data_IF_165506067649
#
_entry.id   IF_165506067649
#
_cell.length_a   1.000
_cell.length_b   1.000
_cell.length_c   1.000
_cell.angle_alpha   90.00
_cell.angle_beta   90.00
_cell.angle_gamma   90.00
#
_symmetry.space_group_name_H-M   'P 1'
#
loop_
_entity.id
_entity.type
_entity.pdbx_description
1 polymer ?
#
# COMPACT_ATOMS: atom_id res chain seq x y z
N UNK A 1 -33.12 18.32 26.72
CA UNK A 1 -33.52 16.68 26.33
C UNK A 1 -32.26 16.35 25.08
N UNK A 2 -32.21 17.69 24.21
CA UNK A 2 -30.88 17.31 22.78
C UNK A 2 -29.39 17.63 23.31
N UNK A 3 -29.59 18.38 24.93
CA UNK A 3 -28.21 18.23 25.37
C UNK A 3 -27.85 17.59 26.30
N UNK A 4 -28.59 17.25 26.75
CA UNK A 4 -28.28 15.80 27.92
C UNK A 4 -28.09 14.44 26.38
N UNK A 5 -28.30 14.46 25.78
CA UNK A 5 -28.15 13.86 24.79
C UNK A 5 -26.67 13.53 23.78
N UNK A 6 -26.35 14.95 23.46
CA UNK A 6 -25.25 15.33 22.82
C UNK A 6 -23.99 15.42 23.80
N UNK A 7 -24.31 15.01 25.36
CA UNK A 7 -22.90 15.12 26.68
C UNK A 7 -22.98 13.78 26.27
N UNK A 8 -24.09 12.63 26.71
CA UNK A 8 -23.88 11.51 26.53
C UNK A 8 -23.31 10.55 25.82
N UNK A 9 -23.44 11.05 24.17
CA UNK A 9 -22.54 10.55 22.88
C UNK A 9 -20.62 11.09 22.94
N UNK A 10 -20.62 12.44 23.23
CA UNK A 10 -19.25 13.24 23.97
C UNK A 10 -19.20 11.78 24.52
N UNK A 11 -19.16 11.41 25.62
CA UNK A 11 -18.66 10.89 27.19
C UNK A 11 -18.78 9.10 26.54
N UNK A 12 -20.06 8.72 25.65
CA UNK A 12 -19.69 7.44 25.04
C UNK A 12 -18.63 7.14 24.23
N UNK A 13 -18.00 8.44 23.36
CA UNK A 13 -16.97 8.42 22.53
C UNK A 13 -15.76 8.40 23.02
N UNK A 14 -15.79 9.09 24.13
CA UNK A 14 -14.69 9.31 24.88
C UNK A 14 -14.21 7.76 25.70
N UNK A 15 -15.03 7.18 26.13
CA UNK A 15 -14.84 5.83 26.26
C UNK A 15 -14.48 4.46 25.64
N UNK A 16 -14.75 5.52 24.74
CA UNK A 16 -14.24 4.52 22.92
C UNK A 16 -12.80 4.89 22.83
N UNK A 17 -12.99 5.85 22.75
CA UNK A 17 -11.32 5.86 22.38
C UNK A 17 -10.19 5.97 23.53
N UNK A 18 -10.56 5.88 24.59
CA UNK A 18 -9.66 5.40 25.76
C UNK A 18 -9.19 4.07 25.59
N UNK A 19 -10.14 2.99 25.05
CA UNK A 19 -9.40 1.46 24.92
C UNK A 19 -9.06 1.40 23.89
N UNK A 20 -8.74 2.55 22.74
CA UNK A 20 -8.23 2.33 21.46
C UNK A 20 -6.16 2.40 21.67
N UNK A 21 -5.97 2.46 22.30
CA UNK A 21 -4.68 2.94 22.54
C UNK A 21 -3.85 1.27 23.07
N UNK A 22 -4.20 0.15 23.42
CA UNK A 22 -3.78 -0.83 23.70
C UNK A 22 -2.63 -1.28 22.65
N UNK A 23 -1.40 -1.03 22.37
CA UNK A 23 -0.46 -2.00 21.94
C UNK A 23 -0.94 -3.40 21.62
N UNK A 24 -1.26 -3.56 19.86
CA UNK A 24 -1.54 -5.32 20.01
C UNK A 24 0.00 -6.18 20.16
N UNK A 25 -0.25 -6.61 20.93
CA UNK A 25 0.57 -7.70 21.23
C UNK A 25 1.28 -8.53 19.72
N UNK A 26 2.69 -8.67 19.22
CA UNK A 26 2.73 -9.74 17.95
C UNK A 26 2.32 -10.77 18.31
N UNK A 27 1.92 -11.40 17.40
CA UNK A 27 1.14 -12.60 17.56
C UNK A 27 2.16 -13.82 17.38
N UNK A 28 1.90 -14.92 18.23
CA UNK A 28 2.80 -16.01 18.67
C UNK A 28 3.78 -16.45 17.44
N UNK A 29 3.14 -16.95 15.85
CA UNK A 29 3.93 -17.00 14.62
C UNK A 29 4.94 -15.80 14.72
N UNK A 30 4.80 -14.73 15.00
CA UNK A 30 5.65 -13.66 14.19
C UNK A 30 7.08 -13.27 15.85
N UNK A 31 6.91 -14.16 17.00
CA UNK A 31 7.53 -14.25 17.77
C UNK A 31 8.55 -15.68 17.66
N UNK A 32 7.91 -16.62 17.27
CA UNK A 32 8.48 -17.83 17.00
C UNK A 32 9.68 -17.67 15.49
N UNK A 33 9.14 -16.61 14.69
CA UNK A 33 10.01 -16.33 13.36
C UNK A 33 11.12 -15.42 14.47
N UNK A 34 10.73 -14.82 14.70
CA UNK A 34 12.15 -13.86 15.82
C UNK A 34 12.85 -14.18 16.80
N UNK A 35 12.52 -15.64 17.36
CA UNK A 35 13.29 -16.43 18.11
C UNK A 35 14.42 -17.52 17.27
N UNK A 36 13.60 -17.46 15.73
CA UNK A 36 14.27 -18.02 14.77
C UNK A 36 15.66 -17.19 14.23
N UNK A 37 15.15 -16.26 13.87
CA UNK A 37 16.45 -15.24 13.03
C UNK A 37 17.28 -15.10 14.36
N UNK A 38 17.12 -15.08 15.64
CA UNK A 38 18.09 -14.41 16.61
C UNK A 38 18.79 -15.75 17.12
N UNK A 39 18.44 -17.26 16.68
CA UNK A 39 19.28 -18.24 16.60
C UNK A 39 19.79 -19.11 15.40
N UNK A 40 19.56 -18.81 14.14
CA UNK A 40 19.93 -18.74 13.10
C UNK A 40 20.80 -18.77 12.45
N UNK A 41 20.16 -16.83 11.99
CA UNK A 41 20.45 -16.05 11.41
C UNK A 41 21.90 -15.65 11.96
N UNK A 42 23.10 -15.17 10.56
CA UNK A 42 24.36 -14.74 11.50
C UNK A 42 23.88 -12.95 11.11
N UNK A 43 24.96 -12.72 12.53
CA UNK A 43 25.29 -10.96 12.74
C UNK A 43 26.41 -10.12 11.48
N UNK A 44 26.12 -8.74 11.52
CA UNK A 44 27.35 -8.59 10.46
C UNK A 44 26.54 -7.93 9.42
N UNK A 45 25.41 -8.31 9.05
CA UNK A 45 24.82 -7.50 7.49
C UNK A 45 24.37 -5.95 8.11
N UNK A 46 24.55 -5.15 6.86
CA UNK A 46 24.28 -3.69 6.52
C UNK A 46 22.57 -3.62 6.73
N UNK A 47 21.80 -2.57 7.71
CA UNK A 47 20.58 -2.76 8.06
C UNK A 47 20.15 -2.02 6.52
N UNK A 48 18.28 -2.20 6.77
CA UNK A 48 17.29 -1.53 5.44
C UNK A 48 18.66 -2.26 3.99
N UNK A 49 18.13 -3.57 3.67
CA UNK A 49 18.61 -4.49 2.72
C UNK A 49 17.61 -4.53 2.00
N UNK A 50 17.25 -4.55 0.41
CA UNK A 50 16.50 -4.62 -0.19
C UNK A 50 16.50 -5.91 -0.60
N UNK A 51 15.34 -6.78 -0.95
CA UNK A 51 15.13 -8.09 -1.31
C UNK A 51 16.01 -8.23 -2.61
N UNK A 52 16.98 -7.38 -3.30
CA UNK A 52 17.43 -7.19 -4.76
C UNK A 52 18.62 -6.92 -4.26
N UNK A 53 19.35 -6.63 -3.34
CA UNK A 53 20.42 -6.46 -2.90
C UNK A 53 21.42 -7.42 -2.75
N UNK A 54 21.22 -8.44 -2.55
CA UNK A 54 21.80 -10.02 -1.99
C UNK A 54 22.62 -10.16 -4.19
N UNK A 55 23.51 -9.58 -4.25
CA UNK A 55 24.90 -9.95 -5.11
C UNK A 55 24.01 -10.04 -7.04
N UNK A 56 24.72 -9.91 -7.36
CA UNK A 56 24.30 -9.91 -9.28
C UNK A 56 24.04 -11.51 -9.02
N UNK A 57 24.27 -12.21 -8.97
CA UNK A 57 24.79 -13.74 -9.21
C UNK A 57 23.47 -14.70 -8.11
N UNK A 58 23.16 -13.86 -6.90
CA UNK A 58 21.90 -14.74 -6.10
C UNK A 58 20.52 -13.98 -6.59
N UNK A 59 19.74 -15.28 -6.28
CA UNK A 59 18.52 -14.87 -6.28
C UNK A 59 17.33 -13.69 -5.39
N UNK A 60 16.49 -12.88 -6.03
CA UNK A 60 15.96 -11.66 -4.76
C UNK A 60 15.90 -13.08 -3.52
N UNK A 61 15.51 -12.59 -2.72
CA UNK A 61 15.47 -13.70 -1.67
C UNK A 61 14.14 -12.62 -0.41
N UNK A 62 12.92 -12.67 -0.71
CA UNK A 62 11.93 -11.63 -0.23
C UNK A 62 12.42 -12.08 1.86
N UNK A 63 12.43 -12.96 1.88
CA UNK A 63 12.63 -13.13 3.59
C UNK A 63 13.79 -12.32 4.16
N UNK A 64 14.57 -12.09 3.12
CA UNK A 64 16.38 -11.82 4.00
C UNK A 64 16.47 -10.75 4.48
N UNK A 65 16.01 -9.48 3.90
CA UNK A 65 15.72 -8.38 4.49
C UNK A 65 14.93 -8.24 6.29
N UNK A 66 13.88 -9.52 6.17
CA UNK A 66 13.31 -9.15 7.55
C UNK A 66 13.79 -10.15 8.44
N UNK A 67 14.43 -11.30 7.93
CA UNK A 67 15.39 -11.99 8.80
C UNK A 67 15.88 -11.34 9.62
N UNK A 68 17.19 -10.66 8.80
CA UNK A 68 18.41 -9.62 9.65
C UNK A 68 17.62 -8.40 9.99
N UNK A 69 16.55 -8.06 9.79
CA UNK A 69 15.90 -6.87 10.84
C UNK A 69 15.43 -7.21 12.08
N UNK A 70 14.95 -8.68 12.29
CA UNK A 70 14.01 -9.18 13.28
C UNK A 70 15.40 -9.54 13.92
N UNK A 71 16.70 -9.88 13.31
CA UNK A 71 17.52 -10.72 14.60
C UNK A 71 18.33 -9.33 14.97
N UNK A 72 18.90 -8.46 14.95
CA UNK A 72 19.18 -7.33 15.13
C UNK A 72 18.85 -5.88 15.50
N UNK A 73 17.40 -5.75 15.77
CA UNK A 73 16.60 -5.14 16.08
C UNK A 73 17.00 -3.64 16.98
N UNK A 74 17.15 -4.35 17.75
CA UNK A 74 18.22 -3.00 18.89
C UNK A 74 19.45 -2.52 18.28
N UNK A 75 19.93 -2.77 17.11
CA UNK A 75 20.96 -2.32 16.54
C UNK A 75 20.84 -1.42 15.14
N UNK A 76 19.79 -1.82 14.79
CA UNK A 76 19.09 -1.18 13.64
C UNK A 76 18.22 -0.03 14.30
N UNK A 77 17.27 -0.05 15.56
CA UNK A 77 16.81 0.93 16.16
C UNK A 77 17.64 2.00 16.33
N UNK A 78 19.15 1.96 16.79
CA UNK A 78 19.87 2.47 17.20
C UNK A 78 20.71 3.32 15.83
N UNK A 79 20.65 3.02 14.75
CA UNK A 79 21.09 3.19 13.75
C UNK A 79 20.23 4.68 12.79
N UNK A 80 18.58 3.80 12.93
CA UNK A 80 17.62 4.53 11.95
C UNK A 80 16.64 5.23 12.85
N UNK A 81 16.89 5.38 14.01
CA UNK A 81 15.86 5.36 15.10
C UNK A 81 14.27 4.59 15.07
N UNK A 82 13.55 4.27 15.76
CA UNK A 82 12.43 3.04 15.73
C UNK A 82 11.66 3.73 14.83
N UNK A 83 11.40 4.73 14.83
CA UNK A 83 10.22 5.17 13.98
C UNK A 83 10.66 4.67 12.11
N UNK A 84 12.07 5.14 11.79
CA UNK A 84 12.41 4.35 10.39
C UNK A 84 12.68 2.69 10.21
N UNK A 85 13.13 2.46 11.72
CA UNK A 85 13.07 0.97 11.81
C UNK A 85 11.88 -0.12 11.57
N UNK A 86 10.66 0.17 12.17
CA UNK A 86 9.70 0.06 12.29
C UNK A 86 8.71 -0.04 11.06
N UNK A 87 8.75 1.24 10.08
CA UNK A 87 8.50 1.66 9.01
C UNK A 87 8.93 0.48 7.90
N UNK A 88 10.36 0.38 8.02
CA UNK A 88 11.09 -0.69 7.24
C UNK A 88 10.45 -2.24 7.46
N UNK A 89 10.58 -2.58 8.44
CA UNK A 89 9.98 -3.86 8.79
C UNK A 89 8.68 -4.27 8.31
N UNK A 90 8.21 -3.01 8.74
CA UNK A 90 6.26 -3.13 7.95
C UNK A 90 6.74 -3.50 6.76
N UNK A 91 7.09 -3.11 5.86
CA UNK A 91 7.49 -3.37 4.25
C UNK A 91 7.67 -4.57 4.03
N UNK A 92 8.74 -4.57 4.56
CA UNK A 92 9.46 -6.49 4.58
C UNK A 92 8.23 -7.18 4.95
N UNK A 93 7.60 -7.13 5.83
CA UNK A 93 6.44 -8.05 6.15
C UNK A 93 5.26 -7.85 5.10
N UNK A 94 4.80 -6.93 4.33
CA UNK A 94 4.08 -6.04 3.18
C UNK A 94 4.70 -7.32 1.85
N UNK A 95 6.02 -6.91 1.75
CA UNK A 95 6.58 -8.05 0.41
C UNK A 95 6.38 -9.53 1.13
N UNK A 96 6.84 -10.28 2.38
CA UNK A 96 6.51 -11.16 2.59
C UNK A 96 4.91 -11.83 2.39
N UNK A 97 4.28 -10.88 2.12
CA UNK A 97 2.94 -11.36 1.75
C UNK A 97 2.07 -11.84 3.56
N UNK A 98 2.52 -11.07 4.57
CA UNK A 98 1.83 -10.44 5.90
C UNK A 98 1.29 -9.33 6.31
N UNK A 99 0.35 -9.11 5.90
CA UNK A 99 -0.07 -7.37 5.39
C UNK A 99 -0.63 -7.48 7.11
N UNK A 100 -0.99 -8.28 7.98
CA UNK A 100 -1.72 -8.12 9.14
C UNK A 100 -0.21 -7.83 10.37
N UNK A 101 0.88 -8.75 10.23
CA UNK A 101 2.06 -8.18 11.04
C UNK A 101 2.56 -6.84 10.17
N UNK A 102 2.31 -6.68 9.16
CA UNK A 102 3.03 -5.53 8.33
C UNK A 102 1.73 -3.91 9.30
N UNK A 103 1.00 -4.15 9.27
CA UNK A 103 0.32 -3.09 9.96
C UNK A 103 0.81 -2.80 11.44
N UNK A 104 0.81 -3.94 12.36
CA UNK A 104 1.41 -4.00 13.75
C UNK A 104 2.80 -3.61 13.75
N UNK A 105 3.71 -3.42 13.07
CA UNK A 105 5.43 -2.67 12.73
C UNK A 105 5.31 -1.49 12.58
N UNK A 106 3.85 -1.05 11.26
CA UNK A 106 4.05 0.48 11.66
C UNK A 106 3.26 1.16 12.57
N UNK A 107 2.43 0.47 13.10
CA UNK A 107 1.68 1.58 14.54
C UNK A 107 3.16 1.53 15.13
N UNK A 108 4.11 0.72 15.27
CA UNK A 108 5.24 1.17 16.46
C UNK A 108 6.00 2.54 15.87
N UNK A 109 5.76 2.55 14.17
CA UNK A 109 6.91 3.99 14.01
C UNK A 109 6.04 4.94 14.68
N UNK A 110 4.89 5.04 14.78
CA UNK A 110 3.65 6.45 14.81
C UNK A 110 4.11 6.94 16.19
N UNK A 111 4.17 8.15 16.28
CA UNK A 111 4.04 9.14 17.40
C UNK A 111 3.43 8.77 18.22
N UNK A 112 3.17 9.26 20.06
CA UNK A 112 2.31 9.02 20.45
C UNK A 112 1.49 10.05 21.16
N UNK A 113 0.15 10.17 20.87
CA UNK A 113 -0.76 10.86 20.97
C UNK A 113 -0.73 12.53 22.21
N UNK A 114 -0.56 13.54 21.89
CA UNK A 114 -0.46 14.78 22.84
C UNK A 114 -1.74 15.14 22.88
N UNK A 115 -1.49 15.95 24.23
CA UNK A 115 -3.34 16.75 24.27
C UNK A 115 -3.48 17.90 23.15
N UNK A 116 -3.07 18.05 22.28
CA UNK A 116 -3.15 19.16 21.17
C UNK A 116 -3.68 17.98 19.94
N UNK A 117 -2.93 16.85 19.94
CA UNK A 117 -4.13 15.91 19.12
C UNK A 117 -5.35 15.20 19.22
N UNK A 118 -5.15 15.09 20.80
CA UNK A 118 -6.81 15.18 21.59
C UNK A 118 -7.71 16.42 21.37
N UNK A 119 -7.41 17.45 21.24
CA UNK A 119 -7.97 18.55 21.02
C UNK A 119 -8.53 18.50 19.51
N UNK A 120 -7.49 18.05 18.77
CA UNK A 120 -7.89 18.02 17.12
C UNK A 120 -8.97 16.74 16.67
N UNK A 121 -8.62 15.64 17.33
CA UNK A 121 -9.96 14.49 17.28
C UNK A 121 -11.46 14.68 17.70
N UNK A 122 -11.06 15.64 18.92
CA UNK A 122 -12.63 16.19 19.50
C UNK A 122 -13.53 17.13 18.77
N UNK A 123 -12.31 17.59 17.52
CA UNK A 123 -13.41 19.02 16.47
C UNK A 123 -13.57 18.27 15.70
N UNK A 124 -12.83 17.06 14.75
CA UNK A 124 -12.81 16.59 14.09
C UNK A 124 -14.27 15.16 14.08
N UNK A 125 -14.07 14.56 15.54
CA UNK A 125 -15.44 13.53 15.82
C UNK A 125 -16.67 14.30 15.81
N UNK A 126 -16.97 15.69 16.20
CA UNK A 126 -17.70 16.57 16.22
C UNK A 126 -18.65 16.92 14.96
N UNK A 127 -17.65 17.33 13.91
CA UNK A 127 -17.20 17.31 12.16
C UNK A 127 -18.31 16.17 11.23
N UNK A 128 -18.06 15.17 12.04
CA UNK A 128 -18.70 13.83 11.55
C UNK A 128 -20.09 13.58 11.50
N UNK A 129 -20.90 14.18 12.53
CA UNK A 129 -22.04 14.07 12.97
C UNK A 129 -22.64 14.99 11.95
N UNK A 130 -23.18 13.70 11.08
CA UNK A 130 -24.59 14.47 9.90
C UNK A 130 -23.95 13.87 8.23
N UNK A 131 -23.07 13.17 8.35
CA UNK A 131 -22.63 12.51 7.32
C UNK A 131 -22.96 11.70 6.63
N UNK A 132 -23.46 11.96 5.18
CA UNK A 132 -23.53 10.61 4.38
C UNK A 132 -22.24 9.93 3.16
N UNK A 133 -22.63 8.88 3.66
CA UNK A 133 -21.60 7.74 3.26
C UNK A 133 -22.35 7.58 1.56
N UNK A 134 -21.00 7.54 0.54
CA UNK A 134 -21.42 6.94 -0.70
C UNK A 134 -20.51 6.16 -1.74
N UNK A 135 -20.74 5.51 -2.08
CA UNK A 135 -19.50 4.30 -2.71
C UNK A 135 -18.56 4.79 -3.36
N UNK A 136 -17.46 4.77 -2.93
CA UNK A 136 -16.06 6.00 -3.40
C UNK A 136 -15.97 5.75 -4.52
N UNK A 137 -15.92 3.92 -5.70
CA UNK A 137 -15.76 4.18 -6.80
C UNK A 137 -16.43 4.50 -7.65
N UNK A 138 -18.04 5.02 -7.27
CA UNK A 138 -18.72 5.81 -8.09
C UNK A 138 -18.53 7.19 -8.21
N UNK A 139 -18.64 7.56 -6.92
CA UNK A 139 -18.20 9.18 -6.37
C UNK A 139 -16.67 9.37 -7.89
N UNK A 140 -15.74 9.00 -7.24
CA UNK A 140 -14.75 8.84 -7.92
C UNK A 140 -14.72 9.39 -9.78
N UNK A 141 -15.33 8.32 -10.34
CA UNK A 141 -16.04 7.76 -11.35
C UNK A 141 -16.72 9.23 -12.14
N UNK A 142 -17.70 10.03 -11.29
CA UNK A 142 -18.10 11.03 -11.61
C UNK A 142 -17.52 12.38 -11.30
N UNK A 143 -16.58 12.28 -10.48
CA UNK A 143 -15.53 13.90 -10.42
C UNK A 143 -14.53 13.66 -11.49
N UNK A 144 -13.57 12.46 -11.82
CA UNK A 144 -12.84 12.38 -12.34
C UNK A 144 -13.27 12.64 -14.12
N UNK A 145 -14.80 12.76 -14.65
CA UNK A 145 -15.35 12.21 -15.85
C UNK A 145 -14.70 13.57 -16.81
N UNK A 146 -14.76 15.00 -16.32
CA UNK A 146 -14.53 16.07 -17.16
C UNK A 146 -12.47 16.38 -16.82
N UNK A 147 -11.64 15.53 -15.34
CA UNK A 147 -10.44 15.63 -15.21
C UNK A 147 -9.63 15.16 -16.23
N UNK A 148 -8.05 15.69 -16.72
CA UNK A 148 -7.36 15.31 -17.63
C UNK A 148 -6.67 14.49 -16.46
N UNK A 149 -6.33 15.05 -15.50
CA UNK A 149 -5.25 14.41 -14.19
C UNK A 149 -6.23 14.23 -13.14
N UNK A 150 -6.05 13.08 -12.62
CA UNK A 150 -6.08 12.57 -11.12
C UNK A 150 -5.13 11.71 -10.56
N UNK A 151 -4.62 12.56 -9.24
CA UNK A 151 -3.64 11.92 -8.62
C UNK A 151 -4.27 11.00 -7.27
N UNK A 152 -3.75 10.19 -6.85
CA UNK A 152 -4.33 9.12 -5.65
C UNK A 152 -3.12 8.81 -4.97
N UNK A 153 -2.73 8.81 -3.87
CA UNK A 153 -2.08 8.33 -2.82
C UNK A 153 -1.71 6.88 -2.46
N UNK A 154 -0.27 6.48 -1.81
CA UNK A 154 -0.49 5.42 -1.39
C UNK A 154 0.48 5.62 0.51
N UNK A 155 0.79 4.87 0.61
CA UNK A 155 1.54 4.55 2.01
C UNK A 155 1.97 3.01 1.65
N UNK A 156 3.38 2.49 1.23
CA UNK A 156 3.89 1.64 1.04
C UNK A 156 3.94 0.41 1.63
N UNK A 157 3.47 0.98 3.03
CA UNK A 157 3.60 -0.56 4.04
C UNK A 157 1.92 -0.49 3.77
N UNK A 158 1.13 -0.52 2.92
CA UNK A 158 -0.61 -0.69 2.79
C UNK A 158 -0.53 -1.38 1.80
N UNK A 159 -0.33 -2.50 1.07
CA UNK A 159 -0.86 -2.74 -0.17
C UNK A 159 -2.53 -2.72 -0.63
N UNK A 160 -2.95 -2.34 0.40
CA UNK A 160 -4.64 -1.97 0.25
C UNK A 160 -4.99 -0.54 -0.58
N UNK A 161 -3.78 0.06 -0.14
CA UNK A 161 -4.18 1.35 -0.96
C UNK A 161 -4.05 1.09 -2.73
N UNK A 162 -3.17 -0.09 -3.17
CA UNK A 162 -2.91 -0.26 -4.45
C UNK A 162 -3.65 -1.30 -5.09
N UNK A 163 -4.51 -2.29 -4.34
CA UNK A 163 -5.06 -2.77 -4.24
C UNK A 163 -6.96 -2.07 -4.69
N UNK A 164 -7.28 -1.03 -3.93
CA UNK A 164 -8.03 0.29 -4.46
C UNK A 164 -7.74 0.50 -5.44
N UNK A 165 -6.46 1.02 -5.81
CA UNK A 165 -6.24 1.85 -7.18
C UNK A 165 -6.01 1.02 -8.42
N UNK A 166 -6.00 -0.15 -8.15
CA UNK A 166 -6.03 -1.20 -9.29
C UNK A 166 -7.47 -1.72 -9.62
N UNK A 167 -8.81 -1.16 -8.50
CA UNK A 167 -10.33 -1.78 -8.56
C UNK A 167 -10.44 -0.65 -9.35
N UNK A 168 -9.61 0.84 -9.63
CA UNK A 168 -10.52 1.52 -10.67
C UNK A 168 -9.86 2.01 -11.79
N UNK A 169 -9.23 1.07 -11.98
CA UNK A 169 -8.15 1.08 -13.62
C UNK A 169 -9.26 1.17 -14.86
N UNK A 170 -10.37 -0.20 -14.75
CA UNK A 170 -11.14 -0.63 -15.75
C UNK A 170 -12.30 0.41 -16.27
N UNK A 171 -12.09 1.25 -14.86
CA UNK A 171 -13.17 2.60 -15.29
C UNK A 171 -12.42 3.93 -15.34
N UNK A 172 -10.98 3.95 -15.19
CA UNK A 172 -10.72 4.94 -15.84
C UNK A 172 -9.86 4.73 -17.36
N UNK A 173 -10.13 3.56 -17.43
CA UNK A 173 -9.62 3.37 -18.89
C UNK A 173 -11.06 3.38 -19.77
N UNK A 174 -11.81 2.91 -19.38
CA UNK A 174 -13.09 3.54 -19.78
C UNK A 174 -13.53 5.26 -20.34
N UNK A 175 -12.95 5.82 -19.48
CA UNK A 175 -13.09 7.25 -19.46
C UNK A 175 -12.03 8.06 -20.16
N UNK A 176 -11.31 6.86 -21.15
CA UNK A 176 -10.03 7.31 -21.95
C UNK A 176 -8.65 7.80 -21.15
N UNK A 177 -8.34 7.63 -19.86
CA UNK A 177 -7.44 7.24 -19.48
C UNK A 177 -6.35 6.38 -19.89
N UNK A 178 -5.35 6.74 -20.83
CA UNK A 178 -4.57 5.61 -21.17
C UNK A 178 -3.04 5.86 -21.05
N UNK A 179 -2.54 6.74 -19.75
CA UNK A 179 -1.47 7.02 -18.55
C UNK A 179 -1.65 6.14 -17.61
N UNK A 180 -1.07 5.46 -16.90
CA UNK A 180 -1.17 5.74 -15.33
C UNK A 180 0.70 6.01 -15.38
N UNK A 181 0.85 6.43 -14.78
CA UNK A 181 2.19 7.40 -13.69
C UNK A 181 2.57 6.79 -12.45
N UNK A 182 3.08 6.00 -12.02
CA UNK A 182 3.34 5.74 -10.63
C UNK A 182 5.05 5.97 -10.44
N UNK A 183 5.09 6.49 -8.62
CA UNK A 183 6.10 6.91 -8.38
C UNK A 183 7.36 5.52 -8.22
N UNK A 184 6.59 4.20 -8.11
CA UNK A 184 7.47 3.34 -7.68
C UNK A 184 7.80 2.70 -8.79
N UNK A 185 7.51 3.40 -10.01
CA UNK A 185 8.23 2.36 -11.35
C UNK A 185 9.70 2.89 -11.72
N UNK A 186 10.50 1.77 -12.02
CA UNK A 186 12.07 2.50 -12.26
C UNK A 186 12.28 3.00 -13.41
N UNK A 187 13.02 4.25 -13.04
CA UNK A 187 13.51 5.46 -14.18
C UNK A 187 14.56 5.67 -14.53
N UNK A 188 15.06 4.34 -14.26
CA UNK A 188 16.68 4.31 -14.66
C UNK A 188 16.95 3.64 -16.34
N UNK A 189 15.55 3.47 -16.84
CA UNK A 189 15.77 2.46 -17.77
C UNK A 189 15.00 3.43 -18.74
N UNK A 190 15.35 3.46 -20.38
CA UNK A 190 14.68 3.83 -21.23
C UNK A 190 13.56 2.90 -22.12
N UNK A 191 14.15 1.09 -21.62
CA UNK A 191 12.94 0.39 -22.10
C UNK A 191 11.73 1.02 -21.58
N UNK A 192 10.42 0.30 -22.40
CA UNK A 192 9.06 0.36 -22.52
C UNK A 192 8.65 -0.29 -21.66
N UNK A 193 8.04 -0.51 -20.04
CA UNK A 193 7.76 -1.59 -19.53
C UNK A 193 6.48 -1.95 -19.98
N UNK A 194 6.46 -2.95 -20.47
CA UNK A 194 5.82 -4.25 -21.03
C UNK A 194 5.37 -5.33 -20.46
N UNK A 195 6.20 -5.88 -19.16
CA UNK A 195 6.04 -6.77 -18.10
C UNK A 195 6.32 -6.44 -16.87
N UNK A 196 6.08 -7.40 -16.03
CA UNK A 196 6.30 -7.18 -14.49
C UNK A 196 7.36 -8.21 -13.88
N UNK A 197 8.63 -7.83 -13.51
CA UNK A 197 9.51 -8.12 -13.07
C UNK A 197 10.13 -7.94 -11.77
N UNK A 198 11.10 -8.35 -11.47
CA UNK A 198 11.94 -7.41 -10.21
C UNK A 198 12.44 -5.68 -10.89
N UNK A 199 12.73 -5.60 -11.70
CA UNK A 199 13.75 -4.32 -12.52
C UNK A 199 12.80 -3.85 -12.63
N UNK A 200 11.45 -3.51 -12.36
CA UNK A 200 10.12 -3.00 -13.15
C UNK A 200 10.48 -1.55 -11.92
N UNK A 201 10.63 -2.05 -10.83
CA UNK A 201 10.68 -0.73 -9.30
C UNK A 201 10.62 -1.66 -8.08
N UNK A 202 11.40 -1.12 -7.50
CA UNK A 202 11.64 -1.81 -5.95
C UNK A 202 10.08 -2.55 -5.40
N UNK A 203 9.31 -1.16 -5.62
CA UNK A 203 8.04 -1.54 -4.78
C UNK A 203 6.87 -2.50 -5.58
N UNK A 204 7.15 -2.73 -6.71
CA UNK A 204 6.37 -3.64 -7.66
C UNK A 204 7.17 -4.98 -7.04
N UNK A 205 7.63 -5.27 -6.79
CA UNK A 205 8.16 -6.18 -6.07
C UNK A 205 7.04 -6.79 -5.49
N UNK A 206 6.23 -6.26 -4.86
CA UNK A 206 5.36 -6.48 -3.46
C UNK A 206 4.18 -6.99 -4.45
N UNK A 207 3.49 -8.27 -4.21
CA UNK A 207 2.68 -8.83 -5.13
C UNK A 207 1.21 -8.02 -5.52
N UNK A 208 0.73 -7.44 -4.90
CA UNK A 208 -0.42 -6.93 -4.90
C UNK A 208 0.22 -5.24 -6.26
N UNK A 209 1.22 -4.74 -5.84
CA UNK A 209 2.12 -3.50 -6.61
C UNK A 209 2.04 -4.41 -8.13
N UNK A 210 2.86 -5.54 -8.07
CA UNK A 210 3.31 -6.02 -9.32
C UNK A 210 1.59 -6.58 -10.02
N UNK A 211 0.48 -6.78 -9.30
CA UNK A 211 -0.27 -7.05 -10.08
C UNK A 211 -1.04 -5.89 -10.15
N UNK A 212 -1.12 -4.29 -9.89
CA UNK A 212 -1.88 -3.28 -10.21
C UNK A 212 -0.83 -3.05 -11.69
N UNK A 213 0.38 -3.26 -12.23
CA UNK A 213 1.28 -3.20 -13.29
C UNK A 213 0.79 -3.72 -14.15
N UNK A 214 0.86 -5.32 -13.84
CA UNK A 214 -0.09 -6.02 -14.62
C UNK A 214 -1.03 -5.69 -15.27
N UNK A 215 -2.42 -5.59 -14.31
CA UNK A 215 -3.76 -4.98 -14.83
C UNK A 215 -3.70 -3.64 -15.61
N UNK A 216 -2.90 -3.01 -15.63
CA UNK A 216 -2.87 -1.64 -16.28
C UNK A 216 -2.12 -1.82 -17.84
N UNK A 217 -1.15 -2.71 -17.85
CA UNK A 217 -0.81 -3.59 -19.06
C UNK A 217 -2.00 -4.17 -19.95
N UNK A 218 -2.34 -5.11 -19.03
CA UNK A 218 -3.67 -6.22 -19.54
C UNK A 218 -4.65 -4.91 -20.30
N UNK A 219 -4.88 -3.62 -19.76
CA UNK A 219 -6.05 -3.53 -20.02
C UNK A 219 -5.52 -2.14 -21.22
N UNK A 220 -4.12 -2.00 -21.54
CA UNK A 220 -3.28 -1.33 -22.60
C UNK A 220 -3.13 0.39 -21.94
N UNK A 221 -3.29 0.36 -20.94
CA UNK A 221 -2.45 1.77 -20.40
C UNK A 221 -0.87 1.97 -20.55
N UNK A 222 -0.14 2.94 -20.58
CA UNK A 222 0.91 3.63 -21.07
C UNK A 222 1.37 3.62 -20.00
N UNK A 223 2.64 2.74 -18.94
CA UNK A 223 3.26 2.79 -18.16
C UNK A 223 3.98 4.20 -17.82
N UNK A 224 4.20 5.46 -16.89
CA UNK A 224 4.71 6.13 -17.29
C UNK A 224 5.87 6.59 -15.37
N UNK A 225 6.67 5.93 -15.83
CA UNK A 225 8.01 6.49 -14.61
C UNK A 225 8.58 7.65 -14.34
N UNK A 226 8.06 8.49 -13.09
CA UNK A 226 8.28 9.58 -13.53
C UNK A 226 9.06 10.40 -12.22
N UNK A 227 9.35 9.45 -11.31
CA UNK A 227 10.11 9.54 -10.36
C UNK A 227 11.69 10.47 -10.88
N UNK A 228 12.62 11.35 -10.02
CA UNK A 228 13.86 12.04 -10.10
C UNK A 228 14.69 10.71 -9.93
N UNK A 229 15.22 10.73 -10.70
CA UNK A 229 16.85 10.01 -11.08
C UNK A 229 17.47 10.20 -9.74
N UNK A 230 18.07 11.73 -9.66
CA UNK A 230 18.71 12.15 -8.73
C UNK A 230 17.96 12.57 -7.63
N UNK A 231 17.08 11.86 -6.77
CA UNK A 231 16.31 12.48 -5.97
C UNK A 231 17.26 12.34 -4.70
N UNK A 232 18.30 10.89 -4.12
CA UNK A 232 19.92 11.45 -3.11
C UNK A 232 20.43 12.81 -3.19
N UNK A 233 20.17 13.60 -4.35
CA UNK A 233 20.98 14.47 -4.59
C UNK A 233 20.03 16.20 -4.19
N UNK A 234 18.93 15.88 -5.53
CA UNK A 234 17.64 16.93 -5.04
C UNK A 234 17.22 17.23 -3.38
N UNK A 235 16.96 18.88 -3.65
CA UNK A 235 15.92 18.90 -2.52
C UNK A 235 14.33 17.99 -2.81
N UNK A 236 13.54 17.87 -1.91
CA UNK A 236 12.24 18.07 -2.08
C UNK A 236 11.40 18.60 -2.76
N UNK A 237 11.77 19.80 -2.81
CA UNK A 237 10.80 21.17 -3.78
C UNK A 237 11.81 20.78 -5.66
N UNK A 238 12.70 20.66 -5.47
CA UNK A 238 13.73 20.37 -6.62
C UNK A 238 12.66 18.79 -7.06
N UNK A 239 13.04 17.66 -7.04
CA UNK A 239 12.18 16.15 -6.71
C UNK A 239 10.80 16.27 -6.95
N UNK A 240 9.89 17.23 -6.31
CA UNK A 240 8.59 17.40 -6.66
C UNK A 240 8.13 18.19 -7.47
N UNK A 241 9.19 18.78 -8.19
CA UNK A 241 9.31 20.21 -9.57
C UNK A 241 9.24 18.98 -10.51
N UNK A 242 10.53 18.12 -10.32
CA UNK A 242 10.99 17.66 -11.71
C UNK A 242 9.81 16.02 -12.10
N UNK A 243 9.32 15.46 -10.81
CA UNK A 243 7.72 14.65 -10.81
C UNK A 243 6.81 15.75 -11.58
N UNK A 244 6.32 16.42 -10.85
CA UNK A 244 5.70 17.24 -11.64
C UNK A 244 6.17 17.42 -13.51
N UNK A 245 6.98 17.87 -14.10
CA UNK A 245 7.81 18.39 -14.99
C UNK A 245 7.25 16.73 -15.70
N UNK A 246 7.95 15.69 -15.42
CA UNK A 246 7.75 14.27 -16.35
C UNK A 246 6.25 14.31 -16.58
N UNK A 247 5.23 14.40 -15.51
CA UNK A 247 4.31 14.22 -15.77
C UNK A 247 3.60 15.05 -16.43
N UNK A 248 3.75 16.46 -17.00
CA UNK A 248 3.65 17.54 -17.44
C UNK A 248 3.75 17.24 -19.23
N UNK A 249 4.96 16.65 -19.17
CA UNK A 249 5.59 15.88 -20.12
C UNK A 249 4.83 15.29 -21.41
N UNK A 250 4.21 14.54 -20.49
CA UNK A 250 2.96 13.78 -21.34
C UNK A 250 2.57 14.04 -21.40
N UNK A 251 1.74 15.62 -21.05
CA UNK A 251 0.48 16.10 -21.87
C UNK A 251 0.84 17.29 -22.84
N UNK A 252 2.32 17.55 -22.83
CA UNK A 252 2.40 17.93 -23.76
C UNK A 252 2.51 17.52 -25.15
N UNK A 253 3.22 16.42 -25.29
CA UNK A 253 3.44 15.33 -26.35
C UNK A 253 2.02 15.16 -26.80
N UNK A 254 0.91 14.77 -25.79
CA UNK A 254 0.00 14.37 -25.99
C UNK A 254 -1.31 15.15 -25.47
N UNK A 255 -1.82 16.08 -26.09
CA UNK A 255 -2.65 16.79 -26.02
C UNK A 255 -4.37 16.65 -25.70
N UNK A 256 -4.08 15.09 -25.90
CA UNK A 256 -5.49 14.04 -25.89
C UNK A 256 -5.74 13.47 -24.34
N UNK A 257 -4.28 13.52 -23.79
CA UNK A 257 -3.79 12.50 -22.66
C UNK A 257 -4.89 12.78 -21.54
N UNK A 258 -5.37 11.75 -20.83
CA UNK A 258 -5.67 11.82 -19.34
C UNK A 258 -4.88 11.10 -18.83
N UNK A 259 -4.25 11.06 -17.47
CA UNK A 259 -3.47 10.65 -17.08
C UNK A 259 -3.90 10.02 -15.87
N UNK A 260 -3.99 8.74 -15.22
CA UNK A 260 -3.93 8.50 -14.11
C UNK A 260 -2.89 8.59 -13.08
N UNK A 261 -2.42 9.25 -11.93
CA UNK A 261 -1.36 9.35 -11.31
C UNK A 261 -1.17 8.53 -9.58
N UNK A 262 -0.56 7.46 -9.98
CA UNK A 262 -0.72 6.91 -8.47
C UNK A 262 1.27 7.59 -7.35
N UNK A 263 0.82 8.02 -6.68
CA UNK A 263 1.84 8.68 -6.06
C UNK A 263 1.91 8.21 -4.27
N UNK A 264 2.68 8.27 -3.93
CA UNK A 264 3.07 8.52 -1.85
C UNK A 264 2.79 9.48 -1.43
N UNK A 265 1.98 9.37 -0.06
CA UNK A 265 1.47 10.31 0.51
C UNK A 265 1.10 11.90 0.44
N UNK A 266 2.09 12.55 0.52
CA UNK A 266 1.81 14.26 0.85
C UNK A 266 2.23 14.70 -0.62
N UNK A 267 3.06 14.10 -1.65
CA UNK A 267 3.14 14.56 -2.92
C UNK A 267 2.21 14.82 -3.68
N UNK A 268 0.86 14.43 -3.44
CA UNK A 268 -0.67 15.15 -4.00
C UNK A 268 -1.41 16.08 -3.37
N UNK A 269 -0.70 16.63 -2.92
CA UNK A 269 -1.18 18.14 -1.40
C UNK A 269 -1.45 19.41 -2.56
N UNK A 270 -2.52 19.89 -2.47
CA UNK A 270 -3.25 20.89 -2.95
C UNK A 270 -1.95 22.36 -3.07
N UNK A 271 -1.60 22.63 -1.30
CA UNK A 271 -1.75 23.39 -0.74
C UNK A 271 0.06 23.10 -0.20
N UNK A 272 0.96 24.05 0.22
CA UNK A 272 2.07 24.24 0.56
C UNK A 272 2.44 23.68 2.23
N UNK A 273 3.26 22.94 2.39
CA UNK A 273 3.30 21.97 3.43
C UNK A 273 4.20 22.78 4.29
N UNK A 274 3.63 22.77 5.85
CA UNK A 274 4.46 23.31 6.97
C UNK A 274 6.09 23.62 6.45
N UNK A 275 6.82 24.50 6.40
CA UNK A 275 8.25 24.68 5.91
C UNK A 275 8.41 25.04 4.63
N UNK A 276 7.24 25.59 3.70
CA UNK A 276 7.27 25.73 2.70
C UNK A 276 7.88 24.93 1.58
N UNK A 277 7.73 23.54 2.02
CA UNK A 277 7.77 22.46 0.80
C UNK A 277 6.40 22.75 -0.38
N UNK A 278 6.73 22.86 -1.37
CA UNK A 278 5.41 23.06 -2.48
C UNK A 278 5.72 21.06 -3.11
N UNK A 279 4.55 20.48 -2.97
CA UNK A 279 3.98 18.71 -3.04
C UNK A 279 4.22 19.06 -4.42
N UNK A 280 4.03 18.04 -5.51
CA UNK A 280 3.71 17.56 -6.91
C UNK A 280 2.57 17.95 -7.61
N UNK A 281 2.03 17.81 -6.75
CA UNK A 281 0.42 17.84 -7.19
C UNK A 281 -0.05 19.81 -7.39
N UNK A 282 0.48 20.51 -6.58
CA UNK A 282 0.64 21.85 -6.71
C UNK A 282 1.88 22.44 -7.72
N UNK A 283 2.81 22.10 -7.55
CA UNK A 283 3.68 21.92 -8.39
C UNK A 283 3.51 21.77 -10.06
N UNK A 284 2.86 20.65 -10.28
CA UNK A 284 2.06 20.36 -11.62
C UNK A 284 1.51 21.39 -11.67
N UNK A 285 -0.26 21.69 -10.77
CA UNK A 285 -0.71 23.14 -11.26
C UNK A 285 -0.43 23.98 -11.75
N UNK A 286 1.02 24.82 -10.97
CA UNK A 286 1.60 26.17 -11.40
C UNK A 286 2.34 25.85 -12.30
N UNK A 287 2.58 24.78 -12.80
CA UNK A 287 3.49 24.61 -14.02
C UNK A 287 2.68 24.25 -15.45
N UNK A 288 1.32 23.44 -15.56
CA UNK A 288 0.72 23.02 -16.24
C UNK A 288 -0.25 24.02 -16.78
N UNK A 289 -0.81 24.81 -15.66
CA UNK A 289 -2.71 25.40 -15.15
C UNK A 289 -3.45 24.35 -15.20
N UNK A 290 -3.02 23.38 -15.19
CA UNK A 290 -4.23 22.32 -15.32
C UNK A 290 -4.48 21.82 -13.84
N UNK A 291 -5.55 21.49 -13.22
CA UNK A 291 -5.93 21.05 -11.88
C UNK A 291 -5.93 19.80 -11.75
N UNK A 292 -5.20 19.04 -11.03
CA UNK A 292 -5.70 17.94 -10.94
C UNK A 292 -6.63 17.38 -9.89
N UNK A 293 -7.59 16.41 -9.92
CA UNK A 293 -8.23 15.64 -8.80
C UNK A 293 -7.65 14.69 -7.68
N UNK A 294 -7.25 15.39 -6.81
CA UNK A 294 -6.56 14.66 -5.96
C UNK A 294 -7.69 14.02 -5.02
N UNK A 295 -7.14 12.72 -4.64
CA UNK A 295 -7.85 12.05 -3.80
C UNK A 295 -6.58 11.08 -3.18
N UNK A 296 -7.12 11.54 -1.44
CA UNK A 296 -6.77 11.11 -0.91
C UNK A 296 -6.28 9.12 -0.06
N UNK A 297 -6.28 8.37 -0.15
CA UNK A 297 -6.70 7.21 0.62
C UNK A 297 -5.55 6.67 2.20
N UNK A 298 -5.08 7.86 1.97
CA UNK A 298 -3.73 7.18 3.52
C UNK A 298 -4.72 7.52 4.84
N UNK A 299 -4.98 8.54 4.88
CA UNK A 299 -5.91 9.06 6.11
C UNK A 299 -6.86 8.27 7.02
N UNK A 300 -8.45 8.03 6.09
CA UNK A 300 -8.77 7.54 6.60
C UNK A 300 -8.77 5.46 6.00
N UNK A 301 -7.82 4.83 7.02
CA UNK A 301 -7.40 3.70 6.56
C UNK A 301 -7.07 3.20 8.25
N UNK A 302 -7.28 1.50 8.36
CA UNK A 302 -6.34 0.91 9.48
C UNK A 302 -5.37 1.39 9.46
N UNK A 303 -4.97 1.86 10.42
CA UNK A 303 -3.20 2.22 11.17
C UNK A 303 -2.81 3.34 10.54
N UNK A 304 -3.91 4.53 10.18
CA UNK A 304 -3.58 5.41 9.15
C UNK A 304 -2.04 6.64 10.30
N UNK A 305 -1.39 7.23 9.25
CA UNK A 305 -0.36 7.35 9.34
C UNK A 305 -0.37 9.01 10.21
N UNK A 306 -1.74 9.25 10.53
CA UNK A 306 -1.91 10.66 11.08
C UNK A 306 -1.74 10.29 12.65
N UNK A 307 -0.77 10.69 13.61
CA UNK A 307 -1.05 10.81 14.99
C UNK A 307 -2.08 10.94 15.54
N UNK A 308 -3.28 11.36 15.17
CA UNK A 308 -4.78 11.02 15.49
C UNK A 308 -5.45 10.59 14.63
N UNK A 309 -5.31 10.28 13.09
CA UNK A 309 -6.06 9.74 11.90
C UNK A 309 -5.97 8.49 12.86
N UNK A 310 -5.56 7.54 12.91
CA UNK A 310 -5.88 5.91 13.25
C UNK A 310 -6.84 5.86 14.68
N UNK A 311 -7.05 7.54 15.53
CA UNK A 311 -8.37 7.10 16.18
C UNK A 311 -9.21 7.39 15.61
N UNK A 312 -8.99 8.56 14.94
CA UNK A 312 -10.60 9.33 14.44
C UNK A 312 -11.25 7.90 13.64
N UNK A 313 -10.10 7.25 12.70
CA UNK A 313 -10.69 5.78 11.64
C UNK A 313 -11.42 4.93 12.76
N UNK A 314 -10.72 4.48 13.73
CA UNK A 314 -11.72 3.73 14.77
C UNK A 314 -12.60 3.91 14.96
N UNK A 315 -13.11 5.35 15.72
CA UNK A 315 -14.10 5.85 16.36
C UNK A 315 -15.23 6.18 15.22
N UNK A 316 -14.38 6.56 13.84
CA UNK A 316 -15.50 6.74 12.91
C UNK A 316 -16.08 5.17 12.18
N UNK A 317 -15.52 4.16 12.26
CA UNK A 317 -15.85 2.94 11.87
C UNK A 317 -16.55 2.27 12.88
N UNK A 318 -16.51 2.48 14.08
CA UNK A 318 -16.98 2.06 15.01
C UNK A 318 -18.67 2.76 14.80
N UNK A 319 -18.96 3.66 14.75
CA UNK A 319 -19.96 4.70 14.84
C UNK A 319 -20.70 4.06 13.46
N UNK A 320 -20.24 4.07 12.15
CA UNK A 320 -20.57 4.42 10.81
C UNK A 320 -20.19 2.34 10.20
N UNK A 321 -21.21 1.96 9.76
CA UNK A 321 -21.02 0.47 9.31
C UNK A 321 -20.43 0.95 7.98
N UNK A 322 -18.82 1.10 7.64
CA UNK A 322 -18.67 1.11 6.26
C UNK A 322 -17.84 -0.65 5.85
N UNK A 323 -18.57 -0.69 4.69
CA UNK A 323 -18.48 -1.96 4.55
C UNK A 323 -17.68 -2.31 3.16
N UNK A 324 -17.44 -0.77 2.96
CA UNK A 324 -16.76 -0.88 1.03
C UNK A 324 -16.59 0.37 1.24
N UNK A 325 -15.19 0.74 0.51
CA UNK A 325 -14.76 1.93 0.51
C UNK A 325 -15.75 2.86 -0.13
N UNK A 326 -15.97 4.06 0.75
CA UNK A 326 -16.54 5.58 0.40
C UNK A 326 -16.06 6.99 0.80
N UNK A 327 -16.89 8.03 0.55
CA UNK A 327 -16.94 8.89 0.80
C UNK A 327 -17.62 10.15 1.74
N UNK A 328 -17.21 10.25 2.41
CA UNK A 328 -18.56 11.43 3.44
C UNK A 328 -18.63 12.35 2.76
N UNK A 329 -20.20 12.85 2.40
CA UNK A 329 -20.33 14.12 1.90
C UNK A 329 -21.44 14.74 3.23
N UNK A 330 -21.18 16.16 3.74
CA UNK A 330 -21.77 16.52 4.27
C UNK A 330 -22.59 17.93 3.28
N UNK A 331 -23.70 17.77 3.24
CA UNK A 331 -24.84 18.88 2.15
C UNK A 331 -24.48 18.36 0.75
N UNK A 332 -24.02 17.36 0.45
CA UNK A 332 -23.56 17.00 -1.13
C UNK A 332 -22.40 17.43 -1.41
N UNK A 333 -21.32 17.79 -0.26
CA UNK A 333 -20.01 17.98 -0.50
C UNK A 333 -19.15 17.20 -0.09
N UNK A 334 -17.65 16.76 -0.45
CA UNK A 334 -17.00 16.00 0.25
C UNK A 334 -16.49 16.31 1.26
N UNK A 335 -16.49 15.47 2.56
CA UNK A 335 -15.49 16.10 3.56
C UNK A 335 -14.28 15.48 3.94
N UNK A 336 -13.06 16.21 4.00
CA UNK A 336 -12.06 16.08 4.59
C UNK A 336 -12.08 15.63 6.06
N UNK A 337 -11.29 14.75 6.59
CA UNK A 337 -10.98 14.57 8.23
C UNK A 337 -10.64 15.54 8.91
N UNK A 338 -9.04 15.92 7.75
CA UNK A 338 -8.42 16.64 8.70
C UNK A 338 -8.32 18.24 8.17
N UNK A 339 -7.91 18.49 6.69
CA UNK A 339 -8.23 20.10 6.39
C UNK A 339 -8.93 19.79 4.98
N UNK A 340 -10.31 20.65 4.32
CA UNK A 340 -10.69 20.33 3.14
C UNK A 340 -9.71 21.13 2.07
N UNK A 341 -8.89 21.66 2.35
CA UNK A 341 -8.03 22.41 0.69
C UNK A 341 -6.88 21.64 1.01
N UNK A 342 -6.69 20.22 1.98
CA UNK A 342 -5.39 19.59 1.40
C UNK A 342 -5.75 18.62 -0.01
N UNK A 343 -6.33 17.88 -0.23
CA UNK A 343 -7.42 17.34 -1.29
C UNK A 343 -8.78 17.38 -1.70
N UNK A 344 -8.81 17.39 -2.61
CA UNK A 344 -10.34 16.93 -3.12
C UNK A 344 -11.08 15.96 -2.33
N UNK A 345 -10.82 14.66 -2.74
CA UNK A 345 -11.35 13.87 -2.07
C UNK A 345 -10.39 12.61 -1.31
N UNK A 346 -11.60 12.10 0.06
CA UNK A 346 -10.85 11.72 1.00
C UNK A 346 -11.65 10.03 0.93
N UNK A 347 -11.12 8.79 0.91
CA UNK A 347 -11.40 7.51 0.30
C UNK A 347 -11.36 7.14 1.69
N UNK A 348 -12.88 6.74 2.52
CA UNK A 348 -13.00 5.71 3.91
C UNK A 348 -12.73 4.65 3.20
N UNK A 349 -11.85 3.65 3.86
CA UNK A 349 -11.33 2.18 3.87
C UNK A 349 -12.26 1.56 4.54
N UNK A 350 -12.85 0.60 4.47
CA UNK A 350 -13.54 -0.30 5.47
C UNK A 350 -12.76 -0.89 6.71
N UNK A 351 -13.16 -1.58 7.69
CA UNK A 351 -11.73 -2.74 8.11
C UNK A 351 -11.63 -3.77 7.41
N UNK A 352 -10.59 -3.97 8.09
CA UNK A 352 -9.97 -5.31 6.88
C UNK A 352 -11.04 -6.77 7.61
N UNK A 353 -11.15 -7.41 6.67
CA UNK A 353 -11.97 -9.10 7.18
C UNK A 353 -10.79 -9.82 6.78
N UNK A 354 -10.08 -10.84 7.29
CA UNK A 354 -9.47 -11.64 7.40
C UNK A 354 -10.23 -12.91 7.48
N UNK A 355 -9.49 -13.94 6.37
CA UNK A 355 -9.87 -15.18 6.15
C UNK A 355 -8.42 -15.66 5.77
N UNK A 356 -8.28 -17.12 7.25
CA UNK A 356 -7.69 -17.53 7.13
C UNK A 356 -6.00 -16.98 7.49
N UNK A 357 -5.78 -15.91 8.31
CA UNK A 357 -4.79 -14.70 8.52
C UNK A 357 -4.60 -13.89 7.35
N UNK A 358 -5.27 -14.35 6.11
CA UNK A 358 -5.10 -13.26 5.09
C UNK A 358 -6.33 -12.26 4.83
N UNK A 359 -5.60 -10.90 4.20
CA UNK A 359 -7.20 -9.89 3.92
C UNK A 359 -8.04 -10.28 2.96
N UNK A 360 -8.97 -10.42 3.08
CA UNK A 360 -9.93 -10.55 1.94
C UNK A 360 -10.21 -9.76 0.87
N UNK A 361 -9.77 -8.17 1.33
CA UNK A 361 -9.15 -6.99 0.01
C UNK A 361 -8.36 -7.72 -0.82
N UNK A 362 -7.56 -8.74 -0.73
CA UNK A 362 -6.94 -9.30 -1.96
C UNK A 362 -7.85 -9.90 -3.50
N UNK A 363 -8.84 -9.96 -2.91
CA UNK A 363 -9.69 -10.45 -3.98
C UNK A 363 -10.00 -9.57 -4.90
N UNK A 364 -9.13 -8.26 -4.82
CA UNK A 364 -9.09 -7.15 -5.95
C UNK A 364 -10.31 -6.78 -6.27
N UNK A 365 -11.56 -6.74 -5.87
CA UNK A 365 -12.66 -6.34 -6.72
C UNK A 365 -13.24 -7.69 -7.27
N UNK A 366 -12.86 -8.50 -7.02
CA UNK A 366 -13.22 -9.88 -7.64
C UNK A 366 -12.27 -10.74 -8.64
N UNK A 367 -11.37 -10.12 -8.51
CA UNK A 367 -10.31 -10.24 -10.16
C UNK A 367 -10.04 -11.90 -9.57
N UNK A 368 -9.32 -11.80 -8.39
CA UNK A 368 -8.72 -13.12 -7.44
C UNK A 368 -10.19 -13.84 -6.76
N UNK A 369 -9.54 -14.68 -6.62
CA UNK A 369 -10.43 -15.75 -5.67
C UNK A 369 -9.29 -16.57 -4.17
N UNK A 370 -10.26 -16.83 -3.37
CA UNK A 370 -9.15 -17.35 -2.66
C UNK A 370 -8.98 -19.26 -3.02
N UNK A 371 -7.68 -19.08 -3.28
CA UNK A 371 -6.94 -20.52 -3.68
C UNK A 371 -6.73 -21.34 -2.65
N UNK A 372 -6.74 -22.48 -1.86
CA UNK A 372 -6.13 -22.93 -0.81
C UNK A 372 -5.11 -24.01 -1.89
N UNK A 373 -3.90 -23.74 -1.64
CA UNK A 373 -2.76 -25.16 -1.71
C UNK A 373 -2.43 -26.12 -0.43
N UNK A 374 -2.40 -26.92 -0.73
CA UNK A 374 -2.05 -27.83 0.35
C UNK A 374 -0.57 -28.07 0.60
N UNK A 375 -0.36 -28.08 1.76
CA UNK A 375 1.36 -28.34 2.39
C UNK A 375 1.84 -29.23 1.93
N UNK A 376 2.51 -29.75 1.03
CA UNK A 376 3.39 -30.85 0.57
C UNK A 376 4.07 -31.52 1.66
N UNK A 377 4.93 -30.84 2.55
CA UNK A 377 5.75 -31.11 3.82
C UNK A 377 5.51 -30.54 5.06
N UNK A 378 5.86 -30.73 6.12
CA UNK A 378 5.93 -30.09 7.43
C UNK A 378 7.53 -29.06 7.22
N UNK A 379 7.98 -29.49 5.86
CA UNK A 379 9.43 -28.82 6.01
C UNK A 379 9.07 -27.37 5.40
N UNK A 380 7.66 -27.06 4.69
CA UNK A 380 7.77 -25.93 4.13
C UNK A 380 7.17 -25.05 4.22
N UNK A 381 8.28 -23.55 4.75
CA UNK A 381 7.52 -22.28 5.11
C UNK A 381 7.07 -21.43 4.58
N UNK A 382 7.64 -21.54 3.42
CA UNK A 382 7.17 -20.41 2.68
C UNK A 382 6.83 -20.53 1.17
N UNK A 383 5.44 -20.17 0.20
CA UNK A 383 4.89 -20.52 -0.41
C UNK A 383 4.56 -19.07 -1.91
N UNK A 384 4.96 -19.45 -3.40
CA UNK A 384 5.43 -18.18 -3.90
C UNK A 384 3.96 -18.83 -4.81
N UNK A 385 2.94 -17.86 -5.37
CA UNK A 385 2.35 -18.57 -6.93
C UNK A 385 2.77 -17.26 -8.22
N UNK A 386 3.23 -18.42 -9.46
CA UNK A 386 3.88 -17.67 -10.66
C UNK A 386 3.11 -17.57 -11.32
N UNK A 387 2.59 -16.87 -12.46
CA UNK A 387 1.70 -17.15 -13.66
C UNK A 387 2.63 -18.03 -14.71
N UNK A 388 1.76 -19.08 -14.78
CA UNK A 388 2.96 -20.17 -15.52
C UNK A 388 3.04 -19.50 -17.41
N UNK A 389 2.39 -18.59 -17.77
CA UNK A 389 2.82 -18.04 -18.94
C UNK A 389 4.28 -16.71 -19.09
N UNK A 390 4.38 -16.32 -17.37
CA UNK A 390 5.56 -15.33 -17.35
C UNK A 390 6.51 -16.79 -16.77
N UNK A 391 6.29 -17.32 -16.43
CA UNK A 391 7.83 -18.79 -15.85
C UNK A 391 8.31 -19.24 -17.23
N UNK A 392 6.84 -19.61 -18.37
CA UNK A 392 7.66 -20.01 -19.36
C UNK A 392 8.30 -18.60 -20.40
N UNK A 393 7.86 -17.43 -20.43
CA UNK A 393 8.15 -16.44 -21.32
C UNK A 393 9.66 -16.02 -20.68
N UNK A 394 10.54 -17.03 -19.09
CA UNK A 394 11.64 -16.30 -18.59
C UNK A 394 12.23 -17.54 -18.69
N UNK A 395 12.46 -18.43 -19.39
CA UNK A 395 12.83 -19.49 -19.43
C UNK A 395 12.96 -20.56 -18.26
N UNK A 396 11.66 -20.98 -17.70
CA UNK A 396 11.34 -21.14 -16.56
C UNK A 396 12.39 -20.28 -14.90
N UNK A 397 12.60 -19.23 -15.25
CA UNK A 397 13.60 -18.59 -14.06
C UNK A 397 12.52 -18.05 -13.67
N UNK A 398 11.90 -18.61 -11.91
CA UNK A 398 11.07 -17.61 -11.36
C UNK A 398 11.49 -16.04 -10.49
N UNK A 399 13.27 -16.12 -10.64
CA UNK A 399 13.53 -15.40 -9.82
C UNK A 399 14.00 -13.99 -10.24
N UNK A 400 13.35 -14.11 -11.65
CA UNK A 400 13.63 -12.26 -11.91
C UNK A 400 11.82 -12.06 -12.37
N UNK A 401 11.02 -12.77 -12.39
CA UNK A 401 9.74 -12.44 -11.69
C UNK A 401 9.07 -12.19 -10.19
N UNK A 402 7.97 -11.17 -10.14
CA UNK A 402 6.86 -10.71 -8.83
C UNK A 402 5.96 -11.74 -8.94
N UNK A 403 5.83 -12.36 -7.77
CA UNK A 403 4.60 -13.62 -7.50
C UNK A 403 3.68 -12.84 -7.83
N UNK A 404 2.43 -13.26 -8.39
CA UNK A 404 1.15 -13.50 -8.12
C UNK A 404 0.61 -13.30 -6.87
N UNK A 405 0.75 -14.19 -5.98
CA UNK A 405 0.96 -13.90 -4.47
C UNK A 405 1.37 -14.73 -3.60
N UNK A 406 2.03 -14.72 -2.71
CA UNK A 406 2.87 -15.30 -1.72
C UNK A 406 2.28 -14.86 -0.43
N UNK A 407 3.14 -16.33 0.76
CA UNK A 407 2.52 -16.14 2.07
C UNK A 407 3.41 -17.22 2.86
N UNK A 408 4.06 -17.16 4.07
CA UNK A 408 4.73 -17.85 4.84
C UNK A 408 3.57 -18.28 6.26
N UNK A 409 3.71 -19.57 6.71
CA UNK A 409 3.45 -20.08 7.98
C UNK A 409 4.16 -20.48 9.09
N UNK A 410 4.27 -20.45 10.13
CA UNK A 410 4.96 -20.79 10.80
C UNK A 410 4.24 -22.31 11.79
N UNK A 411 4.85 -23.42 11.72
CA UNK A 411 3.80 -24.47 12.57
C UNK A 411 2.45 -24.80 11.70
N UNK A 412 2.14 -26.02 12.36
CA UNK A 412 1.13 -26.53 12.17
C UNK A 412 -0.06 -26.53 10.79
N UNK A 413 0.29 -25.91 9.63
CA UNK A 413 -0.92 -25.45 8.94
C UNK A 413 -0.80 -26.61 7.63
N UNK A 414 -2.55 -27.37 7.39
CA UNK A 414 -2.02 -28.27 6.24
C UNK A 414 -2.04 -27.55 5.00
N UNK A 415 -2.62 -26.47 4.67
CA UNK A 415 -2.64 -25.67 3.70
C UNK A 415 -2.54 -24.31 3.88
N UNK A 416 -2.26 -23.41 2.28
CA UNK A 416 -1.91 -21.80 2.62
C UNK A 416 -3.56 -21.67 1.67
N UNK A 417 -3.63 -20.37 2.01
CA UNK A 417 -4.57 -19.22 1.53
C UNK A 417 -3.69 -18.73 0.67
N UNK A 418 -4.01 -18.15 -0.88
CA UNK A 418 -3.67 -17.76 -1.73
C UNK A 418 -4.53 -17.21 -2.64
N UNK A 419 -4.73 -15.69 -2.97
CA UNK A 419 -5.30 -15.26 -3.66
C UNK A 419 -5.11 -14.80 -5.00
N UNK A 420 -5.49 -15.40 -5.98
CA UNK A 420 -5.28 -16.09 -7.68
C UNK A 420 -6.15 -15.73 -8.74
N UNK A 421 -5.92 -15.40 -9.72
CA UNK A 421 -7.31 -14.71 -10.96
C UNK A 421 -7.24 -16.60 -11.17
N UNK A 422 -8.15 -16.18 -12.00
CA UNK A 422 -8.51 -18.11 -12.86
C UNK A 422 -7.03 -18.05 -14.03
N UNK A 423 -6.64 -18.96 -14.04
CA UNK A 423 -5.52 -19.38 -14.91
C UNK A 423 -4.49 -20.87 -14.62
N UNK A 424 -3.30 -20.79 -14.92
CA UNK A 424 -2.39 -21.66 -15.02
C UNK A 424 -1.46 -20.84 -14.03
N UNK A 425 -1.26 -21.35 -13.06
CA UNK A 425 0.46 -21.00 -12.26
C UNK A 425 1.00 -22.35 -11.81
N UNK A 426 2.50 -22.09 -11.31
CA UNK A 426 3.53 -22.86 -11.12
C UNK A 426 3.75 -22.38 -9.53
N UNK A 427 3.62 -23.24 -8.39
CA UNK A 427 3.51 -22.85 -7.26
C UNK A 427 4.74 -23.65 -6.77
N UNK A 428 5.95 -22.69 -6.20
CA UNK A 428 7.14 -22.86 -5.87
C UNK A 428 6.99 -23.28 -3.95
N UNK A 429 7.28 -24.37 -3.36
CA UNK A 429 7.56 -24.09 -1.87
C UNK A 429 8.83 -24.30 -1.51
N UNK A 430 9.09 -23.49 -0.48
CA UNK A 430 10.60 -23.40 0.15
C UNK A 430 10.12 -23.72 1.18
N UNK A 431 11.79 -24.06 2.01
CA UNK A 431 11.93 -24.01 3.66
C UNK A 431 12.34 -22.65 3.94
N UNK A 432 12.33 -22.84 5.62
CA UNK A 432 12.63 -21.13 6.30
C UNK A 432 13.82 -20.63 5.72
N UNK A 433 15.22 -21.71 5.04
CA UNK A 433 16.45 -21.54 4.65
C UNK A 433 16.04 -20.84 3.00
N UNK A 434 15.26 -20.37 2.55
CA UNK A 434 14.35 -19.95 1.33
C UNK A 434 14.70 -20.93 0.09
N UNK A 435 15.11 -22.37 0.26
CA UNK A 435 15.63 -23.30 -0.64
C UNK A 435 13.99 -23.79 -1.29
N UNK A 436 13.70 -23.67 -2.57
CA UNK A 436 13.27 -24.99 -3.03
C UNK A 436 13.12 -26.33 -2.82
N UNK A 437 12.18 -26.58 -1.92
CA UNK A 437 12.00 -27.93 -1.84
C UNK A 437 11.08 -28.44 -2.93
N UNK A 438 10.13 -28.30 -3.11
CA UNK A 438 9.28 -28.49 -4.62
C UNK A 438 8.31 -27.04 -5.70
N UNK A 439 7.76 -27.89 -6.68
CA UNK A 439 7.16 -26.98 -7.57
C UNK A 439 5.94 -27.72 -7.79
N UNK A 440 4.88 -27.29 -7.54
CA UNK A 440 3.52 -27.92 -8.70
C UNK A 440 2.73 -26.90 -9.74
N UNK A 441 2.54 -26.99 -10.78
CA UNK A 441 1.15 -27.01 -11.53
C UNK A 441 -0.04 -26.30 -10.73
N UNK A 442 -0.42 -25.23 -10.70
CA UNK A 442 -2.11 -25.43 -10.10
C UNK A 442 -2.63 -24.41 -11.42
N UNK A 443 -3.87 -25.07 -11.16
CA UNK A 443 -5.02 -24.40 -12.73
C UNK A 443 -6.20 -23.79 -11.20
N UNK A 444 -6.34 -22.47 -11.52
CA UNK A 444 -7.70 -21.81 -10.87
C UNK A 444 -8.64 -21.03 -11.81
N UNK A 445 -9.92 -22.53 -11.60
CA UNK A 445 -11.25 -21.88 -12.36
C UNK A 445 -12.28 -21.20 -12.08
#
# INVERSE_FOLDING_TARGET
MVFLKRILLVTAFMALVAGCFAQDELSAPVLELKDYCLRNIPTGYSPLMSIMTLTPKSNPHYLFPLYHALRDETKFRGIYSDKGFYDEVSQYFAFAGDYRTALQYLVKSYDSVNDATRGKIYKTAAALLGVQHVNARNYIRLAAKNRRVVMINENFSKPLHRAFTLSLLADFYRMGYRYLAMEMLNNFSSQRLESVGMRTGYYVCEPVAGELVREAISLGFKLVPYEDTLAGVHTANQRDSIQAQHIYDVLRNDSTAKILVHASFAHILKTPEPGGRIPMALAFWRLSGIEPLTIDQTDMTEESNFGYGRVIYQAYTTKFSITEPSIALMNNAPVNVDDKDLYDLCVIQPPTIYLDGRPVWMKLGGLRQPTYIKRPSSAVFFVQAYYQSEIDANDNTPWQLVPADQTYTLGGTERYLLYLKKGKYKVFFRDINYQILSALPVEVN
#
